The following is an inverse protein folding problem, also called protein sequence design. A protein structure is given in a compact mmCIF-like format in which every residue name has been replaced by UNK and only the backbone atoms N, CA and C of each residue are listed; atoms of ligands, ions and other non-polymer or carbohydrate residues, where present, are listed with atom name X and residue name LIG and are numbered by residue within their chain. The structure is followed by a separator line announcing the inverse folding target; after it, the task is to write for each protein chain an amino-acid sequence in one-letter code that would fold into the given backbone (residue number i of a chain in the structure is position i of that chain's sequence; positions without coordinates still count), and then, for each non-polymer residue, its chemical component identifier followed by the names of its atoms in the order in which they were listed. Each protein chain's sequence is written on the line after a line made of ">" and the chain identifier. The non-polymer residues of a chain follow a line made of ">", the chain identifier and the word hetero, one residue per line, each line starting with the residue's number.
data_IF_443266035557
#
_entry.id   IF_443266035557
#
_cell.length_a   1.000
_cell.length_b   1.000
_cell.length_c   1.000
_cell.angle_alpha   90.00
_cell.angle_beta   90.00
_cell.angle_gamma   90.00
#
_symmetry.space_group_name_H-M   'P 1'
#
loop_
_entity.id
_entity.type
_entity.pdbx_description
1 polymer ?
#
# COMPACT_ATOMS: atom_id res chain seq x y z
N UNK A 1 5.41 20.75 -15.24
CA UNK A 1 5.68 19.22 -15.13
C UNK A 1 4.26 19.00 -14.37
N UNK A 2 3.38 18.76 -15.58
CA UNK A 2 2.22 19.28 -14.76
C UNK A 2 1.09 18.39 -16.01
N UNK A 3 0.25 17.75 -16.12
CA UNK A 3 -0.91 17.04 -17.31
C UNK A 3 -0.11 15.75 -17.93
N UNK A 4 -1.04 14.38 -17.31
CA UNK A 4 -1.08 13.53 -17.68
C UNK A 4 -1.27 12.47 -16.26
N UNK A 5 -1.85 12.42 -15.84
CA UNK A 5 -2.21 11.32 -14.72
C UNK A 5 -2.99 10.10 -16.31
N UNK A 6 -2.10 9.44 -16.44
CA UNK A 6 -2.84 8.17 -17.30
C UNK A 6 -3.88 7.41 -16.50
N UNK A 7 -4.91 6.66 -16.87
CA UNK A 7 -6.58 6.16 -16.56
C UNK A 7 -6.47 5.76 -15.59
N UNK A 8 -5.18 4.86 -15.60
CA UNK A 8 -4.19 3.67 -14.35
C UNK A 8 -4.40 4.66 -12.94
N UNK A 9 -4.05 5.96 -12.62
CA UNK A 9 -3.13 6.10 -11.78
C UNK A 9 -4.83 7.70 -10.98
N UNK A 10 -6.06 7.21 -11.26
CA UNK A 10 -7.24 8.17 -10.66
C UNK A 10 -7.70 7.23 -10.45
N UNK A 11 -8.21 6.97 -8.90
CA UNK A 11 -8.88 6.11 -8.44
C UNK A 11 -9.98 6.02 -8.67
N UNK A 12 -10.67 4.83 -8.59
CA UNK A 12 -12.25 4.91 -9.01
C UNK A 12 -13.32 5.06 -7.46
N UNK A 13 -12.41 5.21 -6.60
CA UNK A 13 -12.94 5.29 -5.21
C UNK A 13 -11.92 5.73 -4.39
N UNK A 14 -12.17 6.46 -3.21
CA UNK A 14 -11.02 6.54 -2.10
C UNK A 14 -11.86 6.39 -1.03
N UNK A 15 -11.42 6.16 0.16
CA UNK A 15 -11.72 5.70 1.29
C UNK A 15 -11.29 6.17 2.05
N UNK A 16 -11.31 7.19 2.93
CA UNK A 16 -11.06 8.28 3.54
C UNK A 16 -11.86 8.40 5.40
N UNK A 17 -11.26 8.88 6.35
CA UNK A 17 -11.78 8.82 8.30
C UNK A 17 -12.72 10.36 7.36
N UNK A 18 -13.64 10.62 8.78
CA UNK A 18 -14.27 11.80 8.57
C UNK A 18 -13.16 12.79 8.93
N UNK A 19 -11.92 12.63 8.74
CA UNK A 19 -10.98 14.11 8.96
C UNK A 19 -11.60 15.43 8.12
N UNK A 20 -11.66 16.40 9.13
CA UNK A 20 -12.23 17.65 7.62
C UNK A 20 -11.14 17.98 6.88
N UNK A 21 -9.94 17.33 6.67
CA UNK A 21 -9.16 17.79 5.35
C UNK A 21 -9.90 17.06 4.13
N UNK A 22 -10.63 15.83 4.55
CA UNK A 22 -11.17 14.97 3.64
C UNK A 22 -12.67 15.08 3.53
N UNK A 23 -13.58 16.23 4.19
CA UNK A 23 -14.95 16.90 4.49
C UNK A 23 -14.84 18.34 3.64
N UNK A 24 -13.57 18.53 3.33
CA UNK A 24 -13.57 20.20 2.47
C UNK A 24 -14.39 20.05 1.31
N UNK A 25 -15.19 21.44 1.23
CA UNK A 25 -15.11 21.82 -0.25
C UNK A 25 -14.50 21.18 -1.31
N UNK A 26 -13.34 21.89 -0.95
CA UNK A 26 -12.68 21.69 -1.71
C UNK A 26 -12.32 20.19 -2.40
N UNK A 27 -12.18 19.59 -1.79
CA UNK A 27 -12.00 18.32 -1.52
C UNK A 27 -12.69 16.89 -2.25
N UNK A 28 -14.15 18.27 -2.18
CA UNK A 28 -15.36 17.14 -2.41
C UNK A 28 -15.35 17.86 -3.68
N UNK A 29 -14.81 18.86 -4.47
CA UNK A 29 -14.99 19.20 -5.89
C UNK A 29 -14.02 18.41 -6.55
N UNK A 30 -12.53 18.43 -6.12
CA UNK A 30 -11.84 17.18 -6.70
C UNK A 30 -11.93 16.22 -7.11
N UNK A 31 -12.76 15.97 -6.06
CA UNK A 31 -13.26 14.08 -6.40
C UNK A 31 -14.38 14.48 -7.48
N UNK A 32 -15.12 14.89 -7.05
CA UNK A 32 -16.50 15.51 -8.71
C UNK A 32 -15.71 15.55 -10.05
N UNK A 33 -14.47 16.19 -10.04
CA UNK A 33 -14.08 16.65 -11.21
C UNK A 33 -13.16 15.61 -12.34
N UNK A 34 -12.50 14.57 -10.96
CA UNK A 34 -11.97 13.70 -11.36
C UNK A 34 -12.90 12.53 -11.19
N UNK A 35 -14.19 12.20 -11.37
CA UNK A 35 -15.20 11.32 -11.16
C UNK A 35 -14.77 10.21 -10.26
N UNK A 36 -14.49 10.71 -8.96
CA UNK A 36 -14.02 9.79 -8.28
C UNK A 36 -14.98 9.62 -7.09
N UNK A 37 -15.41 8.24 -6.40
CA UNK A 37 -16.25 8.24 -5.69
C UNK A 37 -15.89 8.45 -4.01
N UNK A 38 -15.91 9.29 -3.52
CA UNK A 38 -15.52 9.67 -2.28
C UNK A 38 -16.42 8.37 -0.91
N UNK A 39 -15.95 7.89 -0.65
CA UNK A 39 -16.42 7.12 1.23
C UNK A 39 -16.18 7.52 1.77
N UNK A 40 -16.81 8.05 3.11
CA UNK A 40 -16.35 7.83 4.10
C UNK A 40 -15.92 6.72 5.62
N UNK A 41 -15.22 6.29 6.42
CA UNK A 41 -15.13 5.39 7.02
C UNK A 41 -15.80 5.78 8.03
N UNK A 42 -16.76 5.32 8.57
CA UNK A 42 -18.02 5.57 9.55
C UNK A 42 -17.19 5.02 11.34
N UNK A 43 -17.43 5.75 12.17
CA UNK A 43 -17.02 5.42 13.56
C UNK A 43 -17.26 4.15 13.84
N UNK A 44 -18.40 3.64 13.16
CA UNK A 44 -19.05 1.76 13.64
C UNK A 44 -18.14 1.04 12.59
N UNK A 45 -17.60 1.12 11.65
CA UNK A 45 -17.13 0.83 11.07
C UNK A 45 -15.39 1.30 10.34
N UNK A 46 -14.16 1.36 11.54
CA UNK A 46 -13.17 1.98 11.23
C UNK A 46 -12.15 0.74 10.43
N UNK A 47 -12.78 -0.46 10.09
CA UNK A 47 -12.10 -1.56 9.66
C UNK A 47 -11.99 -1.70 7.78
N UNK A 48 -12.97 -0.30 7.96
CA UNK A 48 -13.14 0.26 6.26
C UNK A 48 -11.93 1.19 5.44
N UNK A 49 -11.33 1.87 6.36
CA UNK A 49 -10.01 2.58 6.35
C UNK A 49 -8.67 1.82 7.80
N UNK A 50 -8.80 -0.12 7.56
CA UNK A 50 -7.83 -0.48 8.50
C UNK A 50 -6.69 -1.00 7.58
N UNK A 51 -6.63 -1.39 6.13
CA UNK A 51 -5.64 -0.99 5.61
C UNK A 51 -5.02 0.04 5.55
N UNK A 52 -5.34 1.85 5.54
CA UNK A 52 -4.43 2.53 5.38
C UNK A 52 -3.72 2.83 6.60
N UNK A 53 -4.48 2.88 7.75
CA UNK A 53 -4.38 2.83 9.14
C UNK A 53 -3.01 1.73 9.41
N UNK A 54 -3.28 0.57 9.14
CA UNK A 54 -2.50 -0.29 9.08
C UNK A 54 -0.72 0.04 8.43
N UNK A 55 -0.57 0.45 7.13
CA UNK A 55 0.19 0.95 6.25
C UNK A 55 0.90 2.46 7.31
N UNK A 56 0.01 3.07 7.57
CA UNK A 56 0.76 4.49 8.13
C UNK A 56 1.26 4.07 9.17
N UNK A 57 0.74 3.55 9.71
CA UNK A 57 1.60 2.68 11.52
C UNK A 57 2.77 2.33 10.91
N UNK A 58 2.55 1.60 10.21
CA UNK A 58 4.05 0.75 9.24
C UNK A 58 5.30 1.58 8.69
N UNK A 59 4.89 2.87 8.09
CA UNK A 59 5.62 4.16 7.56
C UNK A 59 6.20 5.08 9.09
N UNK A 60 5.04 5.48 9.98
CA UNK A 60 5.38 6.06 11.15
C UNK A 60 6.32 5.09 12.28
N UNK A 61 6.50 3.85 12.30
CA UNK A 61 7.41 2.90 12.75
C UNK A 61 8.94 2.72 12.32
N UNK A 62 8.85 2.87 10.96
CA UNK A 62 10.21 2.70 10.27
C UNK A 62 10.52 3.90 10.12
N UNK A 63 10.02 5.28 10.46
CA UNK A 63 10.39 6.82 10.40
C UNK A 63 10.75 6.99 11.60
N UNK A 64 10.76 6.93 12.89
CA UNK A 64 10.65 6.47 14.25
C UNK A 64 11.79 6.03 14.35
N UNK A 65 12.00 4.94 14.41
CA UNK A 65 13.19 4.03 14.23
C UNK A 65 14.76 4.53 13.52
N UNK A 66 14.62 5.06 12.33
CA UNK A 66 15.16 6.49 11.42
C UNK A 66 16.16 7.36 12.16
N UNK A 67 14.79 8.24 13.20
CA UNK A 67 14.71 9.19 13.72
C UNK A 67 15.50 9.40 14.81
N UNK A 68 15.44 8.14 15.76
CA UNK A 68 16.51 7.45 16.47
C UNK A 68 18.53 8.09 16.33
N UNK A 69 18.39 7.97 15.04
CA UNK A 69 19.44 8.14 15.03
C UNK A 69 19.92 9.06 13.84
N UNK A 70 18.71 9.68 13.39
CA UNK A 70 18.94 10.88 12.30
C UNK A 70 18.55 12.93 13.07
N UNK A 71 18.14 12.36 14.90
CA UNK A 71 17.99 13.61 15.88
C UNK A 71 16.62 14.23 15.02
N UNK A 72 15.82 14.33 14.53
CA UNK A 72 14.39 14.95 14.12
C UNK A 72 14.76 14.83 12.55
N UNK A 73 15.30 14.45 11.59
CA UNK A 73 15.75 14.96 10.36
C UNK A 73 14.50 14.33 9.82
N UNK A 74 13.02 14.26 9.72
CA UNK A 74 12.04 13.50 9.30
C UNK A 74 11.86 13.36 7.54
N UNK A 75 11.93 15.30 7.06
CA UNK A 75 11.45 15.04 5.99
C UNK A 75 12.87 14.50 5.36
N UNK A 76 14.36 14.71 5.61
CA UNK A 76 15.43 13.96 5.18
C UNK A 76 15.30 12.49 4.77
N UNK A 77 14.38 11.57 6.07
CA UNK A 77 14.67 10.57 6.21
C UNK A 77 13.14 9.82 5.12
N UNK A 78 12.17 10.32 5.12
CA UNK A 78 11.16 9.85 4.77
C UNK A 78 11.22 9.39 3.21
N UNK A 79 12.11 10.07 2.50
CA UNK A 79 12.48 9.17 0.92
C UNK A 79 12.83 7.97 1.05
N UNK A 80 13.97 7.70 2.04
CA UNK A 80 14.60 6.55 2.30
C UNK A 80 13.63 5.68 3.10
N UNK A 81 12.68 5.34 4.12
CA UNK A 81 11.60 5.01 4.06
C UNK A 81 10.51 4.93 3.42
N UNK A 82 9.97 5.40 2.74
CA UNK A 82 9.24 5.02 1.33
C UNK A 82 9.90 3.73 0.51
N UNK A 83 11.14 4.29 -0.01
CA UNK A 83 12.11 3.74 -0.57
C UNK A 83 12.04 2.20 -0.22
N UNK A 84 12.64 1.71 1.36
CA UNK A 84 12.56 0.44 2.08
C UNK A 84 11.00 -0.44 1.63
N UNK A 85 10.30 0.55 2.65
CA UNK A 85 8.85 0.08 2.22
C UNK A 85 8.13 -0.56 0.92
N UNK A 86 8.68 0.44 -0.45
CA UNK A 86 8.16 0.16 -1.64
C UNK A 86 9.01 -1.26 -1.83
N UNK A 87 10.30 -1.58 -1.54
CA UNK A 87 11.34 -2.54 -2.10
C UNK A 87 11.05 -3.41 -1.60
N UNK A 88 10.90 -4.06 -0.29
CA UNK A 88 10.65 -4.59 0.96
C UNK A 88 9.28 -5.85 0.44
N UNK A 89 9.61 -7.23 0.54
CA UNK A 89 8.29 -7.64 0.36
C UNK A 89 7.59 -7.63 1.78
N UNK A 90 5.89 -7.66 1.63
CA UNK A 90 5.09 -7.70 2.67
C UNK A 90 5.15 -9.32 3.33
N UNK A 91 4.94 -9.37 4.52
CA UNK A 91 4.52 -10.55 5.26
C UNK A 91 3.48 -11.25 5.07
N UNK A 92 2.16 -10.17 4.27
CA UNK A 92 0.55 -11.15 4.46
C UNK A 92 0.79 -11.06 2.74
N UNK A 93 1.77 -10.52 1.98
CA UNK A 93 1.25 -10.85 0.22
C UNK A 93 2.27 -11.13 -0.40
N UNK A 94 3.57 -11.42 0.46
CA UNK A 94 5.07 -12.08 0.06
C UNK A 94 5.47 -11.39 -0.90
N UNK A 95 5.22 -10.34 -1.41
CA UNK A 95 5.30 -9.19 -2.69
C UNK A 95 5.91 -8.19 -1.91
N UNK A 96 6.50 -7.19 -2.84
CA UNK A 96 6.71 -5.72 -2.98
C UNK A 96 5.81 -5.18 -3.24
N UNK A 97 5.55 -3.42 -2.48
CA UNK A 97 4.38 -3.05 -2.78
C UNK A 97 4.66 -2.05 -4.31
N UNK A 98 6.12 -2.36 -4.96
CA UNK A 98 6.43 -1.55 -5.94
C UNK A 98 5.96 -2.63 -6.67
N UNK A 99 6.18 -3.92 -6.47
CA UNK A 99 5.93 -5.33 -7.80
C UNK A 99 4.20 -5.49 -8.15
N UNK A 100 3.85 -4.56 -6.76
CA UNK A 100 1.94 -5.10 -6.79
C UNK A 100 1.45 -3.72 -7.64
N UNK A 101 2.32 -2.69 -7.81
CA UNK A 101 2.08 -1.38 -8.92
C UNK A 101 2.35 -1.86 -9.50
N UNK A 102 3.67 -1.90 -10.34
CA UNK A 102 4.09 -2.26 -11.16
C UNK A 102 4.31 -2.69 -12.65
N UNK A 103 3.72 -4.04 -11.71
CA UNK A 103 4.03 -5.60 -12.44
C UNK A 103 5.81 -6.78 -12.40
N UNK A 104 6.36 -5.35 -11.66
CA UNK A 104 7.88 -5.87 -11.73
C UNK A 104 8.54 -5.24 -10.68
N UNK A 105 10.14 -6.34 -10.12
CA UNK A 105 10.38 -5.85 -9.14
C UNK A 105 11.35 -4.33 -9.06
N UNK A 106 11.64 -3.82 -8.30
CA UNK A 106 12.04 -2.48 -8.34
C UNK A 106 13.68 -3.19 -8.80
N UNK A 107 14.60 -1.94 -9.72
CA UNK A 107 15.71 -2.22 -10.00
C UNK A 107 16.04 -1.35 -9.11
N UNK A 108 17.16 -2.02 -8.11
CA UNK A 108 17.76 -1.38 -6.64
C UNK A 108 19.00 -0.89 -7.40
N UNK A 109 19.66 0.47 -6.61
CA UNK A 109 20.87 1.13 -6.93
C UNK A 109 22.42 0.23 -7.42
N UNK A 110 21.98 -1.23 -6.16
CA UNK A 110 23.21 -2.04 -6.51
C UNK A 110 23.52 -2.90 -7.72
N UNK A 111 21.77 -3.22 -7.93
CA UNK A 111 22.06 -4.35 -9.74
C UNK A 111 22.49 -3.09 -10.99
N UNK A 112 22.18 -1.34 -10.69
CA UNK A 112 22.41 -0.70 -11.38
C UNK A 112 24.36 -0.81 -12.04
N UNK A 113 24.78 -0.77 -10.34
CA UNK A 113 26.18 -0.83 -10.72
C UNK A 113 26.81 -2.41 -10.94
N UNK A 114 26.07 -3.59 -10.68
CA UNK A 114 26.22 -4.72 -11.03
C UNK A 114 25.39 -5.32 -11.70
N UNK A 115 25.48 -5.90 -12.81
CA UNK A 115 24.17 -5.79 -13.80
C UNK A 115 23.92 -7.21 -13.53
N UNK A 116 22.70 -7.52 -13.03
CA UNK A 116 22.05 -9.13 -12.64
C UNK A 116 21.54 -9.48 -14.10
N UNK A 117 21.34 -11.02 -13.81
CA UNK A 117 20.84 -11.82 -15.03
C UNK A 117 19.78 -10.95 -15.54
N UNK A 118 18.62 -10.73 -14.70
CA UNK A 118 17.53 -9.79 -15.13
C UNK A 118 18.17 -8.06 -15.81
N UNK A 119 18.96 -7.93 -15.72
CA UNK A 119 19.53 -6.35 -15.86
C UNK A 119 19.91 -6.83 -17.21
N UNK A 120 20.58 -7.30 -17.71
CA UNK A 120 20.49 -7.68 -18.91
C UNK A 120 20.37 -8.27 -19.98
N UNK A 121 18.64 -9.03 -19.20
CA UNK A 121 17.83 -9.46 -20.36
C UNK A 121 17.20 -8.54 -20.85
N UNK A 122 16.66 -7.20 -19.48
CA UNK A 122 16.37 -6.67 -19.96
C UNK A 122 16.75 -5.71 -21.22
N UNK A 123 18.08 -5.80 -21.38
CA UNK A 123 18.81 -4.91 -22.81
C UNK A 123 18.50 -5.90 -23.75
N UNK A 124 17.95 -6.74 -24.12
CA UNK A 124 18.21 -7.68 -25.30
C UNK A 124 16.78 -7.52 -25.97
N UNK A 125 15.72 -7.58 -25.22
CA UNK A 125 14.16 -7.88 -25.93
C UNK A 125 13.74 -6.59 -26.05
N UNK A 126 12.04 -6.90 -27.50
CA UNK A 126 11.96 -6.32 -28.15
C UNK A 126 10.62 -5.54 -26.61
N UNK A 127 10.41 -4.10 -26.38
CA UNK A 127 10.06 -3.58 -24.71
C UNK A 127 8.45 -3.90 -25.03
N UNK A 128 7.59 -3.93 -26.36
CA UNK A 128 6.41 -4.13 -26.39
C UNK A 128 5.96 -5.40 -25.92
N UNK A 129 6.49 -6.47 -26.17
CA UNK A 129 6.22 -7.61 -26.22
C UNK A 129 6.74 -8.07 -24.83
N UNK A 130 7.57 -7.75 -23.98
CA UNK A 130 7.84 -7.68 -22.66
C UNK A 130 6.85 -6.81 -21.68
N UNK A 131 6.75 -6.03 -22.10
CA UNK A 131 5.50 -4.82 -21.15
C UNK A 131 4.37 -5.83 -21.36
N UNK A 132 3.74 -6.47 -22.57
CA UNK A 132 2.43 -6.87 -22.15
C UNK A 132 2.68 -8.18 -21.57
N UNK A 133 3.45 -8.87 -21.55
CA UNK A 133 3.53 -10.16 -20.69
C UNK A 133 4.32 -9.78 -19.17
N UNK A 134 4.81 -8.67 -18.71
CA UNK A 134 4.54 -8.03 -17.50
C UNK A 134 3.34 -7.67 -16.54
N UNK A 135 2.68 -7.33 -18.01
CA UNK A 135 1.07 -6.55 -17.31
C UNK A 135 0.39 -8.46 -17.16
N UNK A 136 -0.18 -9.16 -18.31
CA UNK A 136 -0.57 -9.82 -17.71
C UNK A 136 -0.34 -10.60 -16.04
N UNK A 137 1.37 -10.73 -16.22
CA UNK A 137 2.04 -11.36 -14.60
C UNK A 137 1.23 -10.42 -13.50
N UNK A 138 1.41 -9.02 -13.98
CA UNK A 138 1.06 -8.12 -12.69
C UNK A 138 0.07 -8.60 -12.31
N UNK A 139 -1.45 -8.79 -13.10
CA UNK A 139 -2.36 -9.03 -12.50
C UNK A 139 -2.46 -10.36 -11.75
N UNK A 140 -2.01 -11.45 -12.48
CA UNK A 140 -2.00 -12.64 -11.45
C UNK A 140 -0.96 -12.70 -9.99
N UNK A 141 0.02 -11.63 -10.45
CA UNK A 141 0.90 -11.04 -9.19
C UNK A 141 -0.22 -11.15 -7.78
N UNK A 142 -1.10 -9.44 -8.67
CA UNK A 142 -1.86 -9.09 -7.45
C UNK A 142 -3.22 -9.72 -7.09
N UNK A 143 -3.61 -10.64 -7.57
CA UNK A 143 -4.82 -11.24 -7.42
C UNK A 143 -3.77 -12.57 -6.20
N UNK A 144 -3.24 -13.10 -6.77
CA UNK A 144 -2.52 -13.98 -5.90
C UNK A 144 -1.82 -13.39 -4.22
N UNK A 145 -1.51 -11.86 -4.39
CA UNK A 145 -1.35 -11.44 -3.30
C UNK A 145 -2.66 -10.65 -2.30
N UNK A 146 -3.70 -10.75 -3.62
CA UNK A 146 -4.87 -10.36 -2.86
C UNK A 146 -5.56 -11.58 -2.08
N UNK A 147 -5.07 -12.65 -2.25
CA UNK A 147 -6.09 -13.95 -2.15
C UNK A 147 -5.24 -13.82 -0.51
N UNK A 148 -3.35 -14.45 -0.20
CA UNK A 148 -2.99 -14.14 0.52
C UNK A 148 -3.04 -13.20 2.15
N UNK A 149 -3.53 -11.84 1.58
CA UNK A 149 -3.80 -10.63 2.00
C UNK A 149 -4.91 -11.09 3.12
N UNK A 150 -6.42 -11.49 2.35
CA UNK A 150 -7.20 -11.82 2.65
C UNK A 150 -7.25 -13.04 3.48
N UNK A 151 -6.46 -14.34 3.57
CA UNK A 151 -6.51 -15.40 4.48
C UNK A 151 -5.64 -15.10 5.13
N UNK A 152 -4.18 -14.11 5.53
CA UNK A 152 -3.42 -13.42 6.80
C UNK A 152 -4.80 -12.20 7.70
N UNK A 153 -5.54 -12.23 6.93
CA UNK A 153 -6.24 -10.98 7.53
C UNK A 153 -7.80 -11.85 8.35
N UNK A 154 -7.84 -12.97 7.96
CA UNK A 154 -9.19 -14.04 8.85
C UNK A 154 -8.20 -14.82 9.56
N UNK A 155 -6.76 -14.96 9.67
CA UNK A 155 -6.11 -15.37 10.31
C UNK A 155 -6.06 -14.59 11.61
N UNK A 156 -5.90 -13.24 11.84
CA UNK A 156 -5.52 -12.43 12.72
C UNK A 156 -6.57 -12.40 13.36
N UNK A 157 -8.07 -11.86 12.40
CA UNK A 157 -9.17 -11.47 12.95
C UNK A 157 -9.78 -12.85 13.97
N UNK A 158 -9.44 -13.94 13.68
CA UNK A 158 -9.99 -14.96 14.35
C UNK A 158 -8.82 -15.30 16.01
N UNK A 159 -7.31 -14.86 15.70
CA UNK A 159 -6.77 -14.89 16.76
C UNK A 159 -7.05 -13.99 17.59
N UNK A 160 -7.21 -12.34 17.26
CA UNK A 160 -8.05 -11.43 17.95
C UNK A 160 -9.71 -11.96 18.84
N UNK A 161 -10.34 -12.44 17.76
CA UNK A 161 -11.81 -12.61 18.66
C UNK A 161 -11.42 -13.67 19.76
N UNK A 162 -10.81 -14.93 19.40
CA UNK A 162 -10.40 -16.17 20.51
C UNK A 162 -9.66 -15.70 22.28
N UNK A 163 -8.82 -14.60 21.99
CA UNK A 163 -8.17 -13.69 23.14
C UNK A 163 -9.34 -12.75 23.28
N UNK A 164 -10.18 -12.97 22.75
CA UNK A 164 -11.51 -11.58 23.46
C UNK A 164 -12.60 -11.96 24.26
N UNK A 165 -12.71 -14.04 24.55
CA UNK A 165 -13.86 -14.28 25.53
C UNK A 165 -13.35 -14.76 26.77
N UNK A 166 -14.47 -14.76 27.76
CA UNK A 166 -15.68 -13.95 28.09
C UNK A 166 -15.55 -13.27 29.44
N UNK A 167 -15.19 -12.02 29.49
CA UNK A 167 -15.91 -11.57 30.88
C UNK A 167 -16.65 -10.47 30.56
N UNK A 168 -17.65 -10.79 30.91
CA UNK A 168 -19.23 -10.22 30.99
C UNK A 168 -20.51 -10.85 31.10
N UNK A 169 -20.95 -11.98 31.78
CA UNK A 169 -21.95 -12.40 32.29
C UNK A 169 -22.44 -12.41 33.62
N UNK A 170 -21.88 -11.54 34.55
CA UNK A 170 -22.91 -11.09 35.72
C UNK A 170 -23.11 -9.74 35.76
N UNK A 171 -24.10 -9.47 35.44
CA UNK A 171 -24.89 -7.88 36.14
C UNK A 171 -26.09 -7.65 35.29
N UNK A 172 -27.11 -9.18 35.55
CA UNK A 172 -28.70 -8.75 35.36
C UNK A 172 -29.32 -9.35 35.65
N UNK A 173 -29.35 -9.76 37.30
CA UNK A 173 -30.57 -10.10 38.15
C UNK A 173 -30.71 -9.04 40.00
#
# INVERSE_FOLDING_TARGET
>A
MEEHCLPLWIPQIIIADNGPQFDSIAFRNFCSELNIRNSYSTPRYPQSNGQAEATNKTLINALKKRLEQAKGKWVEELPGVLWAYRTTPGRPTGNTPFALTYGMDAVIPTEIGLPTIRTDAAKQKDANTELGRNLDWADEVRESASIRMADYQQRHQRITIEKSGPETSKMVR
#
